data_IF_630110550239
#
_entry.id   IF_630110550239
#
_cell.length_a   1.000
_cell.length_b   1.000
_cell.length_c   1.000
_cell.angle_alpha   90.00
_cell.angle_beta   90.00
_cell.angle_gamma   90.00
#
_symmetry.space_group_name_H-M   'P 1'
#
loop_
_entity.id
_entity.type
_entity.pdbx_description
1 polymer ?
#
# COMPACT_ATOMS: atom_id res chain seq x y z
N UNK A 1 -81.57 2.32 26.72
CA UNK A 1 -80.86 2.76 25.94
C UNK A 1 -78.93 2.67 26.82
N UNK A 2 -78.12 3.30 26.21
CA UNK A 2 -76.90 3.25 27.01
C UNK A 2 -76.48 2.24 27.49
N UNK A 3 -75.57 2.03 26.25
CA UNK A 3 -74.32 0.66 26.48
C UNK A 3 -73.62 1.18 27.49
N UNK A 4 -73.15 0.31 27.82
CA UNK A 4 -71.17 0.68 28.28
C UNK A 4 -70.35 -0.61 28.43
N UNK A 5 -69.63 -0.40 27.50
CA UNK A 5 -68.48 -0.85 27.17
C UNK A 5 -67.63 -1.97 28.69
N UNK A 6 -67.53 -2.53 27.91
CA UNK A 6 -66.73 -3.71 28.60
C UNK A 6 -64.78 -2.98 28.19
N UNK A 7 -63.99 -3.11 29.09
CA UNK A 7 -62.94 -3.05 28.53
C UNK A 7 -62.05 -3.86 28.92
N UNK A 8 -61.03 -4.87 28.11
CA UNK A 8 -60.55 -5.92 28.42
C UNK A 8 -59.42 -5.22 28.27
N UNK A 9 -58.55 -5.78 29.59
CA UNK A 9 -57.38 -5.21 29.54
C UNK A 9 -56.49 -6.17 29.56
N UNK A 10 -55.57 -6.14 27.98
CA UNK A 10 -54.95 -7.02 27.78
C UNK A 10 -53.61 -6.82 28.11
N UNK A 11 -52.89 -7.57 29.31
CA UNK A 11 -51.43 -7.36 29.84
C UNK A 11 -50.94 -8.03 28.44
N UNK A 12 -49.89 -7.04 27.54
CA UNK A 12 -48.55 -8.45 27.02
C UNK A 12 -47.64 -8.20 27.85
N UNK A 13 -47.61 -9.66 28.23
CA UNK A 13 -45.86 -10.28 28.99
C UNK A 13 -44.95 -9.85 27.76
N UNK A 14 -44.20 -8.76 28.06
CA UNK A 14 -43.15 -8.96 26.71
C UNK A 14 -41.72 -9.07 27.61
N UNK A 15 -41.52 -10.95 27.22
CA UNK A 15 -40.38 -11.17 27.60
C UNK A 15 -39.21 -10.82 26.71
N UNK A 16 -38.15 -9.71 27.53
CA UNK A 16 -37.30 -9.30 26.76
C UNK A 16 -36.27 -10.81 26.96
N UNK A 17 -36.05 -11.06 25.85
CA UNK A 17 -35.33 -11.91 25.52
C UNK A 17 -33.99 -10.71 25.27
N UNK A 18 -33.34 -11.21 26.25
CA UNK A 18 -32.14 -10.06 26.46
C UNK A 18 -30.86 -10.95 25.06
N UNK A 19 -30.85 -10.81 24.16
CA UNK A 19 -29.67 -11.57 23.48
C UNK A 19 -28.52 -10.86 24.23
N UNK A 20 -27.73 -11.67 25.07
CA UNK A 20 -26.89 -11.14 25.62
C UNK A 20 -25.69 -11.98 24.42
N UNK A 21 -25.54 -10.75 23.36
CA UNK A 21 -24.40 -11.32 22.29
C UNK A 21 -23.32 -11.41 23.28
N UNK A 22 -22.65 -12.97 23.08
CA UNK A 22 -21.57 -13.05 24.10
C UNK A 22 -20.18 -12.46 23.43
N UNK A 23 -19.45 -11.31 24.40
CA UNK A 23 -18.31 -10.85 23.66
C UNK A 23 -17.67 -12.05 23.04
N UNK A 24 -17.24 -11.92 21.68
CA UNK A 24 -16.62 -12.55 21.21
C UNK A 24 -14.87 -12.39 21.18
N UNK A 25 -15.16 -13.71 22.25
CA UNK A 25 -13.70 -13.46 23.27
C UNK A 25 -12.48 -13.78 22.55
N UNK A 26 -11.75 -12.17 22.09
CA UNK A 26 -10.69 -12.05 21.06
C UNK A 26 -9.63 -13.19 21.44
N UNK A 27 -9.46 -14.19 19.93
CA UNK A 27 -8.71 -14.93 20.32
C UNK A 27 -7.27 -14.13 20.42
N UNK A 28 -6.64 -14.81 21.71
CA UNK A 28 -5.56 -14.73 21.67
C UNK A 28 -4.45 -14.97 21.41
N UNK A 29 -3.15 -13.70 20.93
CA UNK A 29 -2.29 -13.86 20.35
C UNK A 29 -1.08 -15.06 20.67
N UNK A 30 -0.66 -15.72 20.59
CA UNK A 30 0.63 -16.93 21.10
C UNK A 30 1.43 -16.08 21.49
N UNK A 31 2.67 -16.43 22.56
CA UNK A 31 3.68 -15.12 22.87
C UNK A 31 4.68 -14.79 21.76
N UNK A 32 4.79 -15.41 20.42
CA UNK A 32 5.53 -15.55 19.50
C UNK A 32 4.68 -14.43 18.74
N UNK A 33 3.82 -14.85 18.42
CA UNK A 33 2.81 -14.19 17.62
C UNK A 33 2.25 -12.03 18.67
N UNK A 34 2.24 -12.12 19.83
CA UNK A 34 2.05 -11.26 20.97
C UNK A 34 3.31 -10.60 20.51
N UNK A 35 4.43 -11.07 20.86
CA UNK A 35 5.94 -10.52 20.74
C UNK A 35 6.36 -9.61 19.12
N UNK A 36 5.64 -10.24 18.18
CA UNK A 36 5.42 -9.57 16.68
C UNK A 36 4.75 -8.13 16.70
N UNK A 37 3.84 -8.76 17.20
CA UNK A 37 2.43 -7.45 17.53
C UNK A 37 2.86 -6.40 18.06
N UNK A 38 3.95 -6.78 19.43
CA UNK A 38 4.84 -5.57 20.07
C UNK A 38 5.59 -4.80 19.14
N UNK A 39 6.41 -5.54 18.56
CA UNK A 39 7.28 -4.77 17.98
C UNK A 39 6.58 -4.45 16.54
N UNK A 40 5.56 -4.45 16.03
CA UNK A 40 4.95 -3.71 14.97
C UNK A 40 4.58 -2.65 15.17
N UNK A 41 3.80 -2.46 16.28
CA UNK A 41 2.89 -1.39 16.98
C UNK A 41 4.00 -0.68 17.51
N UNK A 42 4.84 -0.97 18.19
CA UNK A 42 6.07 0.14 18.57
C UNK A 42 6.86 1.06 17.22
N UNK A 43 7.00 -0.07 16.13
CA UNK A 43 7.68 0.59 15.13
C UNK A 43 6.90 1.74 14.52
N UNK A 44 5.92 0.95 14.36
CA UNK A 44 4.58 1.84 13.43
C UNK A 44 3.91 3.30 14.38
N UNK A 45 3.92 3.13 16.05
CA UNK A 45 4.45 4.36 16.90
C UNK A 45 5.13 5.68 16.45
N UNK A 46 6.79 4.69 16.43
CA UNK A 46 7.06 5.60 16.33
C UNK A 46 7.46 6.28 14.82
N UNK A 47 6.73 5.95 14.06
CA UNK A 47 6.84 6.85 12.73
C UNK A 47 6.34 8.18 12.83
N UNK A 48 7.02 8.85 12.12
CA UNK A 48 6.33 10.97 12.25
C UNK A 48 4.85 10.01 11.53
N UNK A 49 3.99 11.12 11.59
CA UNK A 49 3.08 11.69 11.24
C UNK A 49 2.58 13.18 11.48
N UNK A 50 3.74 13.49 10.55
CA UNK A 50 3.54 14.97 10.34
C UNK A 50 3.08 15.33 9.09
N UNK A 51 2.41 16.11 8.92
CA UNK A 51 1.82 16.63 7.84
C UNK A 51 2.22 17.97 6.88
N UNK A 52 2.46 17.79 5.85
CA UNK A 52 3.33 18.12 4.56
C UNK A 52 2.42 18.68 3.69
N UNK A 53 2.34 20.51 3.87
CA UNK A 53 1.84 21.02 2.58
C UNK A 53 3.10 21.39 1.92
N UNK A 54 2.30 22.38 0.73
CA UNK A 54 3.10 23.30 0.00
C UNK A 54 3.91 24.20 0.52
N UNK A 55 4.05 24.81 2.13
CA UNK A 55 5.02 25.68 2.69
C UNK A 55 6.30 25.52 3.50
N UNK A 56 5.54 23.80 4.26
CA UNK A 56 6.56 23.26 5.07
C UNK A 56 7.10 21.77 4.37
N UNK A 57 6.64 21.08 2.55
CA UNK A 57 7.75 20.11 2.57
C UNK A 57 9.01 20.69 1.87
N UNK A 58 9.11 21.73 1.82
CA UNK A 58 10.35 22.06 0.99
C UNK A 58 11.38 22.40 1.76
N UNK A 59 12.64 22.28 1.59
CA UNK A 59 13.66 23.40 2.09
C UNK A 59 14.18 24.33 1.59
N UNK A 60 13.78 23.94 -0.03
CA UNK A 60 13.64 24.90 -1.06
C UNK A 60 13.15 24.57 -2.22
N UNK A 61 12.31 25.55 -1.93
CA UNK A 61 10.29 25.70 -2.84
C UNK A 61 11.31 25.31 -4.51
N UNK A 62 10.66 24.30 -4.98
CA UNK A 62 10.87 24.10 -7.29
C UNK A 62 10.93 26.02 -7.33
N UNK A 63 11.43 25.76 -8.56
CA UNK A 63 11.06 27.42 -9.24
C UNK A 63 10.89 26.50 -10.90
N UNK A 64 9.86 26.44 -11.03
CA UNK A 64 8.80 26.25 -12.41
C UNK A 64 9.26 27.32 -13.60
N UNK A 65 10.17 27.71 -13.90
CA UNK A 65 10.26 29.13 -14.47
C UNK A 65 11.79 29.07 -15.13
N UNK A 66 12.29 29.70 -16.00
CA UNK A 66 13.83 30.27 -16.10
C UNK A 66 14.75 30.83 -15.37
N UNK A 67 15.22 30.43 -14.73
CA UNK A 67 16.04 29.07 -14.91
C UNK A 67 15.26 27.94 -14.12
N UNK A 68 14.79 27.06 -14.30
CA UNK A 68 14.20 25.59 -13.96
C UNK A 68 15.37 24.93 -12.48
N UNK A 69 14.09 24.67 -11.46
CA UNK A 69 15.24 24.14 -10.77
C UNK A 69 14.10 23.15 -9.49
N UNK A 70 13.91 22.17 -9.37
CA UNK A 70 13.30 21.10 -9.00
C UNK A 70 12.98 21.23 -7.39
N UNK A 71 13.91 22.08 -6.86
CA UNK A 71 13.67 22.60 -5.77
C UNK A 71 14.57 21.51 -4.70
N UNK A 72 14.38 21.54 -3.38
CA UNK A 72 15.09 20.55 -2.32
C UNK A 72 13.79 20.14 -1.62
N UNK A 73 13.67 18.78 -0.82
CA UNK A 73 12.91 18.38 -0.04
C UNK A 73 13.29 18.69 1.29
N UNK A 74 12.29 18.96 2.61
CA UNK A 74 12.32 18.84 4.04
C UNK A 74 12.95 17.56 4.17
N UNK A 75 14.22 17.62 4.41
CA UNK A 75 14.94 16.33 4.86
C UNK A 75 14.46 15.53 6.21
N UNK A 76 13.32 15.61 6.58
CA UNK A 76 12.39 15.15 7.74
C UNK A 76 11.58 14.29 6.80
N UNK A 77 10.87 14.62 5.49
CA UNK A 77 9.76 14.51 4.70
C UNK A 77 10.06 12.84 3.73
N UNK A 78 11.69 13.12 3.58
CA UNK A 78 12.53 12.14 2.95
C UNK A 78 12.79 10.66 3.88
N UNK A 79 12.90 11.03 4.81
CA UNK A 79 13.54 10.31 5.91
C UNK A 79 11.98 9.28 6.60
N UNK A 80 11.08 10.35 6.96
CA UNK A 80 9.92 9.98 7.23
C UNK A 80 9.52 8.47 6.17
N UNK A 81 9.18 8.79 4.77
CA UNK A 81 8.58 8.06 3.92
C UNK A 81 9.49 6.76 3.75
N UNK A 82 10.90 7.23 3.63
CA UNK A 82 12.08 5.72 4.10
C UNK A 82 11.64 5.08 4.82
N UNK A 83 10.82 5.54 5.78
CA UNK A 83 10.60 5.07 7.21
C UNK A 83 9.30 4.20 7.36
N UNK A 84 8.56 4.81 6.17
CA UNK A 84 7.49 4.04 5.98
C UNK A 84 7.16 2.68 5.03
N UNK A 85 8.38 2.98 4.10
CA UNK A 85 8.90 2.16 2.96
C UNK A 85 9.09 0.50 3.93
N UNK A 86 10.36 1.42 4.49
CA UNK A 86 11.15 -0.04 5.70
C UNK A 86 10.56 -0.42 6.51
N UNK A 87 9.35 0.01 7.07
CA UNK A 87 8.41 -0.65 8.11
C UNK A 87 7.51 -1.48 7.32
N UNK A 88 7.08 -1.68 6.18
CA UNK A 88 6.08 -1.74 5.09
C UNK A 88 7.23 -3.23 4.45
N UNK A 89 8.70 -3.04 4.14
CA UNK A 89 9.50 -4.30 3.92
C UNK A 89 9.22 -5.22 5.23
N UNK A 90 9.82 -4.82 6.30
CA UNK A 90 10.26 -5.68 7.40
C UNK A 90 8.58 -6.77 7.90
N UNK A 91 7.43 -6.20 7.81
CA UNK A 91 6.24 -6.89 7.85
C UNK A 91 6.55 -7.91 7.36
N UNK A 92 6.94 -8.21 5.68
CA UNK A 92 6.99 -9.55 4.66
C UNK A 92 8.49 -9.92 4.85
N UNK A 93 9.07 -9.21 6.14
CA UNK A 93 10.82 -10.07 6.33
C UNK A 93 11.85 -9.71 5.02
N UNK A 94 11.77 -8.42 4.13
CA UNK A 94 12.23 -8.19 3.09
C UNK A 94 13.58 -6.83 4.31
N UNK A 95 14.86 -6.68 3.58
CA UNK A 95 15.78 -6.03 4.31
C UNK A 95 15.63 -4.95 4.15
N UNK A 96 15.84 -3.26 4.70
CA UNK A 96 15.64 -1.99 4.34
C UNK A 96 16.41 -1.47 3.31
N UNK A 97 15.61 -0.56 2.46
CA UNK A 97 16.22 0.18 1.49
C UNK A 97 16.91 1.08 1.61
N UNK A 98 18.21 1.27 1.06
CA UNK A 98 19.33 2.62 1.44
C UNK A 98 18.38 3.75 0.43
N UNK A 99 18.65 4.76 0.87
CA UNK A 99 18.33 6.32 0.35
C UNK A 99 19.29 7.02 0.07
N UNK A 100 19.94 6.76 -0.91
CA UNK A 100 21.32 7.72 -1.34
C UNK A 100 20.44 9.22 -2.05
N UNK A 101 21.52 10.11 -2.19
CA UNK A 101 21.26 11.32 -2.53
C UNK A 101 21.10 11.95 -3.93
N UNK A 102 21.87 10.77 -4.41
CA UNK A 102 21.84 11.01 -6.04
C UNK A 102 20.57 10.42 -6.71
N UNK A 103 19.40 9.46 -5.61
CA UNK A 103 18.28 8.79 -5.97
C UNK A 103 17.71 9.72 -5.62
N UNK A 104 17.24 10.43 -4.71
CA UNK A 104 16.60 11.73 -3.76
C UNK A 104 16.22 12.99 -5.24
N UNK A 105 17.72 13.11 -5.39
CA UNK A 105 17.69 14.17 -6.79
C UNK A 105 16.79 13.72 -7.70
N UNK A 106 17.16 12.29 -8.60
CA UNK A 106 16.64 12.15 -9.37
C UNK A 106 14.92 12.30 -9.20
N UNK A 107 14.72 11.50 -8.06
CA UNK A 107 13.09 11.34 -7.99
C UNK A 107 12.33 12.82 -7.62
N UNK A 108 13.28 13.91 -6.89
CA UNK A 108 12.72 15.38 -6.90
C UNK A 108 12.59 15.41 -8.40
N UNK A 109 13.55 15.53 -9.15
CA UNK A 109 13.13 16.25 -10.91
C UNK A 109 12.32 15.53 -11.32
N UNK A 110 11.73 14.32 -11.39
CA UNK A 110 10.72 13.44 -11.74
C UNK A 110 9.77 14.21 -11.02
N UNK A 111 9.26 14.64 -9.88
CA UNK A 111 8.05 14.99 -9.44
C UNK A 111 7.89 16.54 -9.71
N UNK A 112 9.12 17.07 -9.89
CA UNK A 112 8.91 18.53 -10.18
C UNK A 112 8.71 19.15 -11.76
N UNK A 113 9.37 17.79 -12.68
CA UNK A 113 8.76 18.00 -13.89
C UNK A 113 7.03 17.52 -13.86
N UNK A 114 6.67 16.86 -13.24
CA UNK A 114 5.28 16.25 -13.20
C UNK A 114 4.49 17.43 -13.17
N UNK A 115 4.76 18.20 -11.50
CA UNK A 115 3.88 19.48 -11.56
C UNK A 115 4.43 20.30 -12.33
N UNK A 116 5.59 20.66 -13.32
CA UNK A 116 5.57 21.81 -14.16
C UNK A 116 4.91 21.63 -14.87
N UNK A 117 4.55 20.25 -15.82
CA UNK A 117 3.57 20.21 -17.29
C UNK A 117 2.21 20.09 -16.72
N UNK A 118 1.79 20.01 -15.40
CA UNK A 118 0.70 20.27 -14.83
C UNK A 118 -0.20 18.34 -14.82
N UNK A 119 0.83 17.24 -14.74
CA UNK A 119 0.94 16.03 -15.26
C UNK A 119 -0.20 15.58 -14.93
N UNK A 120 -1.50 15.07 -15.44
CA UNK A 120 -2.66 14.34 -15.10
C UNK A 120 -2.32 12.83 -14.50
N UNK A 121 -3.19 12.57 -13.25
CA UNK A 121 -3.51 11.11 -13.49
C UNK A 121 -3.35 9.90 -14.03
N UNK A 122 -2.81 9.47 -14.89
CA UNK A 122 -2.66 8.40 -16.13
C UNK A 122 -1.32 8.23 -15.80
N UNK A 123 -2.00 6.65 -16.60
CA UNK A 123 -0.51 5.93 -17.31
C UNK A 123 0.40 6.17 -17.88
N UNK A 124 0.07 7.59 -18.87
CA UNK A 124 0.86 8.42 -19.86
C UNK A 124 1.79 9.11 -18.88
N UNK A 125 1.31 9.43 -17.52
CA UNK A 125 2.29 10.29 -16.47
C UNK A 125 4.22 9.48 -16.41
N UNK A 126 3.63 8.27 -15.95
CA UNK A 126 4.97 7.26 -16.03
C UNK A 126 5.84 7.66 -17.41
N UNK A 127 7.09 7.47 -16.97
CA UNK A 127 7.85 8.38 -18.59
C UNK A 127 7.36 9.48 -18.81
N UNK A 128 6.77 10.04 -18.24
CA UNK A 128 6.47 11.60 -18.89
C UNK A 128 5.76 11.35 -20.25
N UNK A 129 5.41 10.14 -20.90
CA UNK A 129 4.75 9.67 -22.16
C UNK A 129 3.78 10.93 -22.44
N UNK A 130 3.63 11.64 -23.72
CA UNK A 130 2.90 12.01 -24.49
C UNK A 130 2.79 13.69 -23.79
N UNK A 131 3.72 13.93 -22.59
CA UNK A 131 3.85 15.33 -22.11
C UNK A 131 5.23 16.29 -22.90
N UNK A 132 5.09 17.58 -23.21
CA UNK A 132 6.34 18.03 -24.33
C UNK A 132 6.60 18.39 -22.85
N UNK A 133 8.53 18.53 -22.89
CA UNK A 133 9.11 19.14 -22.49
C UNK A 133 9.30 20.71 -22.57
N UNK A 134 9.15 21.52 -21.47
CA UNK A 134 9.12 23.34 -21.48
C UNK A 134 10.60 23.07 -21.84
N UNK A 135 10.53 24.46 -22.65
CA UNK A 135 12.06 24.68 -23.04
C UNK A 135 12.82 24.89 -22.07
N UNK A 136 11.86 26.03 -20.73
CA UNK A 136 13.32 25.89 -18.88
C UNK A 136 13.40 24.82 -18.93
N UNK A 137 13.10 23.74 -18.96
CA UNK A 137 13.63 22.10 -18.38
C UNK A 137 15.15 21.87 -19.47
N UNK A 138 16.36 21.66 -18.81
CA UNK A 138 17.17 20.83 -19.79
C UNK A 138 16.81 19.71 -20.05
N UNK A 139 17.29 19.29 -21.42
CA UNK A 139 17.25 17.69 -21.39
C UNK A 139 17.89 16.46 -20.35
N UNK A 140 18.33 16.84 -20.09
CA UNK A 140 19.02 15.78 -19.04
C UNK A 140 18.05 16.25 -17.84
N UNK A 141 17.82 17.17 -17.35
CA UNK A 141 16.55 17.05 -16.01
C UNK A 141 15.53 16.23 -16.66
N UNK A 142 15.15 16.63 -18.16
CA UNK A 142 13.84 15.87 -18.64
C UNK A 142 14.25 14.10 -18.64
N UNK A 143 14.96 14.06 -19.22
CA UNK A 143 15.45 12.53 -19.12
C UNK A 143 15.74 11.98 -17.91
N UNK A 144 16.36 12.77 -16.89
CA UNK A 144 16.30 12.32 -15.56
C UNK A 144 15.27 11.76 -15.34
N UNK A 145 13.75 12.93 -15.51
CA UNK A 145 12.41 12.85 -14.72
C UNK A 145 11.83 11.83 -15.68
N UNK A 146 11.69 11.48 -17.07
CA UNK A 146 11.48 10.32 -17.59
C UNK A 146 11.98 9.76 -16.84
N UNK A 147 13.02 8.65 -16.34
CA UNK A 147 13.43 8.16 -16.01
C UNK A 147 12.93 7.60 -14.69
N UNK A 148 13.10 8.83 -13.76
CA UNK A 148 12.06 8.51 -12.44
C UNK A 148 11.26 8.15 -12.53
N UNK A 149 10.48 8.85 -13.06
CA UNK A 149 9.17 8.74 -12.90
C UNK A 149 7.96 7.07 -13.50
N UNK A 150 8.98 6.06 -13.93
CA UNK A 150 8.90 5.28 -13.84
C UNK A 150 8.91 4.08 -12.77
N UNK A 151 9.38 4.93 -11.82
CA UNK A 151 9.04 4.02 -10.60
C UNK A 151 7.24 4.56 -10.16
N UNK A 152 7.68 4.59 -9.12
CA UNK A 152 6.27 4.62 -7.91
C UNK A 152 5.58 6.24 -8.10
N UNK A 153 4.69 6.67 -9.01
CA UNK A 153 4.26 8.21 -8.85
C UNK A 153 2.54 8.03 -7.81
N UNK A 154 2.53 8.93 -7.12
CA UNK A 154 0.62 8.75 -6.70
C UNK A 154 0.71 10.96 -6.85
N UNK A 155 -0.51 10.89 -7.19
CA UNK A 155 -1.05 11.91 -7.33
C UNK A 155 -2.09 12.31 -5.96
N UNK A 156 -2.25 13.13 -5.16
CA UNK A 156 -3.14 13.41 -4.08
C UNK A 156 -3.53 15.14 -4.64
N UNK A 157 -4.64 14.80 -4.97
CA UNK A 157 -5.89 16.18 -5.61
C UNK A 157 -6.23 16.58 -3.98
N UNK A 158 -6.30 18.06 -4.12
CA UNK A 158 -6.40 19.18 -3.36
C UNK A 158 -5.69 18.38 -1.75
N UNK A 159 -4.40 18.46 -1.59
CA UNK A 159 -4.24 17.64 -0.74
C UNK A 159 -4.14 18.32 0.56
N UNK A 160 -4.34 19.70 0.36
CA UNK A 160 -4.25 20.38 1.37
C UNK A 160 -2.79 20.60 2.47
N UNK A 161 -2.53 19.08 2.96
CA UNK A 161 -1.54 18.89 3.72
C UNK A 161 -1.54 17.06 3.69
N UNK A 162 -0.38 16.63 3.15
CA UNK A 162 -0.66 15.30 3.50
C UNK A 162 0.95 14.82 4.39
N UNK A 163 0.42 13.04 5.18
CA UNK A 163 1.53 13.01 5.33
C UNK A 163 2.43 12.18 4.74
N UNK A 164 3.68 12.13 4.87
CA UNK A 164 4.64 10.83 3.86
C UNK A 164 4.28 9.76 3.95
N UNK A 165 3.74 9.10 5.18
CA UNK A 165 2.99 7.91 5.79
C UNK A 165 1.73 7.87 5.07
N UNK A 166 0.71 8.23 4.72
CA UNK A 166 -0.62 8.56 3.77
C UNK A 166 0.02 7.89 2.68
N UNK A 167 1.38 8.73 1.68
CA UNK A 167 1.36 8.12 0.17
C UNK A 167 1.76 7.04 0.33
N UNK A 168 3.03 6.53 1.13
CA UNK A 168 3.38 5.20 1.07
C UNK A 168 2.17 4.18 1.39
N UNK A 169 1.57 4.33 2.22
CA UNK A 169 -0.15 3.63 2.46
C UNK A 169 -1.10 3.43 1.30
N UNK A 170 -1.12 4.47 0.39
CA UNK A 170 -1.67 4.41 -0.55
C UNK A 170 -1.30 3.42 -1.56
N UNK A 171 0.02 3.54 -1.90
CA UNK A 171 0.47 2.88 -2.63
C UNK A 171 1.00 1.27 -2.43
N UNK A 172 0.94 0.92 -1.17
CA UNK A 172 0.81 -0.40 -0.53
C UNK A 172 -0.33 -0.87 -0.69
N UNK A 173 -1.75 -0.25 -0.70
CA UNK A 173 -2.74 -0.47 -0.55
C UNK A 173 -3.34 -0.83 -2.17
N UNK A 174 -2.74 0.25 -2.65
CA UNK A 174 -3.11 0.74 -4.50
C UNK A 174 -4.56 1.21 -4.27
N UNK A 175 -4.69 2.05 -3.70
CA UNK A 175 -5.93 2.30 -3.14
C UNK A 175 -5.98 3.99 -4.43
N UNK A 176 -5.07 3.63 -4.79
CA UNK A 176 -4.87 4.81 -6.14
C UNK A 176 -4.63 4.26 -7.47
N UNK A 177 -4.77 3.12 -7.44
CA UNK A 177 -4.29 2.37 -8.84
C UNK A 177 -5.23 2.64 -10.27
N UNK A 178 -4.81 3.23 -10.93
CA UNK A 178 -5.41 3.31 -12.40
C UNK A 178 -5.14 2.47 -13.48
N UNK A 179 -3.67 1.42 -12.94
CA UNK A 179 -3.67 0.61 -13.96
C UNK A 179 -4.31 -0.89 -13.95
N UNK A 180 -5.61 -0.84 -13.87
CA UNK A 180 -6.19 -1.63 -13.45
C UNK A 180 -6.95 -2.25 -12.16
N UNK A 181 -8.05 -3.13 -12.04
CA UNK A 181 -8.39 -3.82 -10.65
C UNK A 181 -7.84 -5.14 -10.52
N UNK A 182 -6.71 -5.21 -9.30
CA UNK A 182 -5.71 -6.12 -8.88
C UNK A 182 -4.42 -5.86 -9.73
N UNK A 183 -3.90 -5.29 -10.24
CA UNK A 183 -2.38 -4.58 -10.42
C UNK A 183 -2.17 -4.25 -9.34
N UNK A 184 -0.72 -4.20 -9.17
CA UNK A 184 -0.44 -4.41 -7.73
C UNK A 184 1.24 -3.58 -8.03
N UNK A 185 1.31 -3.13 -8.92
CA UNK A 185 2.59 -2.42 -9.77
C UNK A 185 3.60 -1.34 -8.36
N UNK A 186 2.66 -0.73 -7.85
CA UNK A 186 2.82 -0.03 -6.67
C UNK A 186 3.72 -0.38 -5.56
N UNK A 187 3.15 -1.65 -4.99
CA UNK A 187 3.74 -2.47 -3.68
C UNK A 187 4.46 -3.45 -4.18
N UNK A 188 4.14 -3.68 -5.34
CA UNK A 188 5.49 -4.67 -6.36
C UNK A 188 7.37 -4.07 -6.16
N UNK A 189 7.41 -2.99 -6.60
CA UNK A 189 8.09 -1.63 -6.55
C UNK A 189 8.42 -1.81 -4.77
N UNK A 190 7.75 -1.19 -4.14
CA UNK A 190 8.33 -1.27 -2.76
C UNK A 190 8.70 -2.48 -2.12
N UNK A 191 7.73 -3.62 -2.88
CA UNK A 191 8.31 -5.05 -2.00
C UNK A 191 9.13 -5.84 -2.62
N UNK A 192 9.57 -5.07 -3.89
CA UNK A 192 10.44 -5.71 -4.07
C UNK A 192 11.90 -6.58 -3.58
N UNK A 193 11.93 -7.69 -4.05
CA UNK A 193 12.72 -8.48 -3.57
C UNK A 193 14.29 -8.26 -4.16
N UNK A 194 14.49 -7.21 -5.08
CA UNK A 194 16.06 -7.24 -5.81
C UNK A 194 16.41 -5.70 -5.48
N UNK A 195 15.31 -4.92 -4.94
CA UNK A 195 15.38 -3.44 -4.67
C UNK A 195 16.48 -3.56 -3.44
N UNK A 196 17.43 -2.66 -3.88
CA UNK A 196 18.75 -1.92 -3.00
C UNK A 196 18.48 -0.60 -2.46
N UNK A 197 17.76 0.08 -2.97
CA UNK A 197 17.40 1.72 -2.44
C UNK A 197 16.06 1.96 -3.18
N UNK A 198 16.10 3.28 -2.59
CA UNK A 198 14.85 3.97 -3.49
C UNK A 198 15.12 5.54 -3.58
N UNK A 199 14.84 6.62 -4.05
CA UNK A 199 14.91 7.46 -4.11
C UNK A 199 13.20 8.54 -3.42
N UNK A 200 12.60 9.24 -2.82
CA UNK A 200 12.14 10.24 -2.57
C UNK A 200 11.92 11.57 -3.33
N UNK A 201 11.03 12.11 -3.79
CA UNK A 201 10.72 13.06 -4.75
C UNK A 201 9.30 13.44 -4.19
N UNK A 202 8.84 14.71 -4.20
CA UNK A 202 7.29 15.49 -3.88
C UNK A 202 7.77 16.91 -5.00
N UNK A 203 6.47 17.47 -5.03
CA UNK A 203 6.22 18.86 -5.96
C UNK A 203 4.79 19.20 -5.62
N UNK A 204 4.57 20.36 -5.39
CA UNK A 204 3.04 20.46 -5.43
C UNK A 204 2.87 21.32 -6.67
N UNK A 205 2.03 21.02 -7.18
CA UNK A 205 1.71 21.48 -9.05
C UNK A 205 1.83 23.45 -8.83
N UNK A 206 1.84 24.14 -9.73
CA UNK A 206 1.86 25.74 -9.11
C UNK A 206 0.36 26.23 -9.70
N UNK A 207 -0.32 25.98 -10.71
CA UNK A 207 -1.69 26.12 -10.70
C UNK A 207 -2.49 25.16 -10.06
N UNK A 208 -2.02 23.64 -9.27
CA UNK A 208 -3.10 22.85 -8.29
C UNK A 208 -2.68 22.63 -7.01
N UNK A 209 -3.49 22.64 -6.33
CA UNK A 209 -2.99 22.24 -4.93
C UNK A 209 -2.51 20.59 -5.21
N UNK A 210 -2.32 19.86 -6.23
CA UNK A 210 -1.63 18.54 -6.57
C UNK A 210 -0.83 18.52 -5.52
N UNK A 211 -0.32 17.39 -5.11
CA UNK A 211 0.63 16.66 -4.31
C UNK A 211 1.42 15.67 -5.81
N UNK A 212 2.23 15.57 -6.20
CA UNK A 212 2.93 14.86 -7.17
C UNK A 212 4.09 14.07 -6.52
N UNK A 213 4.27 12.75 -6.21
CA UNK A 213 4.68 11.95 -5.29
C UNK A 213 5.66 11.58 -6.12
N UNK A 214 7.01 11.25 -6.42
CA UNK A 214 8.04 10.30 -6.93
C UNK A 214 8.67 9.27 -6.21
N UNK A 215 8.24 7.74 -5.50
CA UNK A 215 9.63 7.02 -5.70
C UNK A 215 10.08 6.35 -6.12
N UNK A 216 11.20 6.35 -6.62
CA UNK A 216 11.98 6.10 -7.59
C UNK A 216 12.69 4.73 -6.95
N UNK A 217 12.18 3.54 -7.38
CA UNK A 217 12.74 2.23 -6.98
C UNK A 217 12.97 1.36 -7.96
N UNK A 218 13.18 1.89 -9.13
CA UNK A 218 13.51 0.76 -10.63
C UNK A 218 15.11 1.60 -10.99
N UNK A 219 15.83 0.80 -10.75
CA UNK A 219 17.25 0.62 -10.82
C UNK A 219 17.93 -0.51 -11.78
N UNK A 220 18.77 -0.58 -13.07
CA UNK A 220 19.47 -0.96 -13.63
C UNK A 220 19.79 -2.52 -13.77
N UNK A 221 20.65 -2.44 -12.00
CA UNK A 221 21.52 -3.06 -11.60
C UNK A 221 20.68 -4.15 -10.82
N UNK A 222 19.78 -3.34 -10.04
CA UNK A 222 18.74 -4.30 -9.17
C UNK A 222 17.86 -5.23 -10.23
N UNK A 223 17.47 -4.54 -11.04
CA UNK A 223 16.80 -5.43 -12.37
C UNK A 223 17.27 -6.81 -12.45
N UNK A 224 18.89 -6.78 -12.65
CA UNK A 224 19.57 -8.44 -12.84
C UNK A 224 19.89 -8.88 -11.04
N UNK A 225 20.07 -8.67 -10.05
CA UNK A 225 20.19 -8.75 -8.61
C UNK A 225 19.40 -9.93 -8.05
N UNK A 226 20.22 -10.96 -7.33
CA UNK A 226 19.22 -12.16 -7.11
C UNK A 226 19.02 -11.69 -5.99
N UNK A 227 17.03 -12.58 -6.26
CA UNK A 227 16.18 -11.82 -5.42
C UNK A 227 16.83 -12.32 -4.06
N UNK A 228 16.21 -11.67 -3.17
CA UNK A 228 16.76 -12.09 -1.07
C UNK A 228 15.69 -12.82 -0.74
N UNK A 229 14.37 -13.01 -1.41
CA UNK A 229 13.33 -13.69 -0.99
C UNK A 229 12.79 -14.32 -2.08
N UNK A 230 12.50 -15.63 -2.05
CA UNK A 230 11.92 -16.35 -3.36
C UNK A 230 10.15 -16.13 -3.67
N UNK A 231 9.46 -15.59 -2.51
CA UNK A 231 8.22 -15.48 -2.53
C UNK A 231 7.53 -14.37 -1.41
N UNK A 232 6.82 -13.60 -1.75
CA UNK A 232 6.19 -12.51 -0.70
C UNK A 232 4.70 -12.85 -0.72
N UNK A 233 4.09 -12.89 0.42
CA UNK A 233 2.52 -12.88 -0.06
C UNK A 233 2.34 -11.47 0.83
N UNK A 234 0.81 -10.59 0.84
CA UNK A 234 0.23 -10.12 1.25
C UNK A 234 -1.08 -10.59 1.07
N UNK A 235 -1.72 -10.50 2.86
CA UNK A 235 -0.94 -10.32 3.70
C UNK A 235 0.09 -10.87 3.99
N UNK A 236 1.16 -10.93 5.20
CA UNK A 236 2.66 -10.89 5.12
C UNK A 236 2.08 -12.26 6.30
N UNK A 237 2.93 -13.45 6.47
CA UNK A 237 2.67 -14.63 7.26
C UNK A 237 2.83 -14.15 8.63
N UNK A 238 2.26 -14.61 9.64
CA UNK A 238 2.19 -14.86 11.19
C UNK A 238 1.49 -13.79 11.88
N UNK A 239 1.99 -12.54 11.37
CA UNK A 239 0.93 -11.72 12.01
C UNK A 239 0.81 -10.39 11.05
N UNK A 240 -0.22 -9.45 10.50
CA UNK A 240 -0.39 -8.76 9.48
C UNK A 240 -1.59 -7.50 10.17
N UNK A 241 -1.19 -6.21 9.78
CA UNK A 241 -1.90 -5.29 10.19
C UNK A 241 -3.22 -5.11 9.43
N UNK A 242 -4.48 -5.31 10.08
CA UNK A 242 -5.44 -5.22 9.66
C UNK A 242 -5.85 -3.83 9.00
N UNK A 243 -5.52 -2.60 9.26
CA UNK A 243 -5.37 -1.12 8.47
C UNK A 243 -5.19 -1.51 7.17
N UNK A 244 -4.08 -2.47 6.62
CA UNK A 244 -3.55 -2.33 4.96
C UNK A 244 -4.53 -3.61 4.66
N UNK A 245 -5.74 -4.10 4.86
CA UNK A 245 -6.70 -5.00 4.01
C UNK A 245 -7.34 -4.32 4.28
N UNK A 246 -7.81 -3.13 3.06
CA UNK A 246 -8.80 -2.34 3.09
C UNK A 246 -10.06 -2.76 2.05
N UNK A 247 -10.94 -2.54 2.01
CA UNK A 247 -12.13 -2.93 0.95
C UNK A 247 -11.62 -3.53 -0.12
N UNK A 248 -10.96 -2.54 -0.76
CA UNK A 248 -10.59 -2.59 -2.17
C UNK A 248 -9.46 -2.89 -2.57
N UNK A 249 -8.64 -3.28 -1.55
CA UNK A 249 -7.17 -3.84 -1.46
C UNK A 249 -7.01 -4.99 -2.18
N UNK A 250 -6.16 -5.38 -3.26
CA UNK A 250 -5.68 -6.95 -3.52
C UNK A 250 -5.19 -7.25 -2.59
N UNK A 251 -5.10 -8.67 -2.13
CA UNK A 251 -4.24 -9.72 -1.80
C UNK A 251 -3.27 -10.01 -3.00
N UNK A 252 -2.34 -10.44 -2.36
CA UNK A 252 -1.30 -11.09 -3.31
C UNK A 252 -0.32 -12.39 -2.93
N UNK A 253 -0.02 -13.00 -3.81
CA UNK A 253 1.32 -13.96 -3.83
C UNK A 253 2.55 -13.68 -4.91
N UNK A 254 3.42 -12.99 -4.59
CA UNK A 254 4.68 -13.22 -5.56
C UNK A 254 5.57 -14.29 -5.78
N UNK A 255 6.37 -15.00 -6.41
CA UNK A 255 7.36 -15.51 -6.57
C UNK A 255 8.21 -15.45 -7.70
N UNK A 256 9.61 -15.82 -7.14
CA UNK A 256 10.32 -16.63 -8.11
C UNK A 256 10.49 -17.77 -8.78
N UNK A 257 8.96 -18.59 -8.83
CA UNK A 257 8.35 -19.55 -9.12
C UNK A 257 7.33 -18.88 -10.63
N UNK A 258 8.00 -19.64 -11.65
CA UNK A 258 7.01 -19.27 -12.77
C UNK A 258 5.64 -20.77 -12.65
N UNK A 259 4.61 -19.84 -12.58
CA UNK A 259 3.34 -20.42 -12.66
C UNK A 259 2.20 -20.13 -13.50
N UNK A 260 2.23 -21.26 -14.24
CA UNK A 260 1.20 -20.65 -15.58
C UNK A 260 -0.14 -20.68 -15.72
N UNK A 261 -1.13 -21.25 -14.82
CA UNK A 261 -2.42 -21.49 -13.92
C UNK A 261 -2.65 -20.49 -13.13
N UNK A 262 -4.06 -20.61 -13.35
CA UNK A 262 -4.75 -19.78 -12.30
C UNK A 262 -5.87 -20.49 -11.22
N UNK A 263 -5.11 -20.25 -10.18
CA UNK A 263 -4.85 -21.24 -8.72
C UNK A 263 -6.49 -21.41 -8.41
N UNK A 264 -7.18 -22.08 -7.72
CA UNK A 264 -8.43 -21.63 -6.40
C UNK A 264 -7.44 -21.52 -5.39
N UNK A 265 -7.72 -20.34 -4.62
CA UNK A 265 -7.78 -19.64 -3.76
C UNK A 265 -8.60 -19.96 -2.59
N UNK A 266 -8.31 -20.03 -1.59
CA UNK A 266 -9.00 -20.10 -0.26
C UNK A 266 -8.34 -19.66 1.19
N UNK A 267 -9.51 -18.99 1.42
CA UNK A 267 -9.20 -18.37 2.98
C UNK A 267 -10.25 -19.21 3.78
N UNK A 268 -9.71 -19.66 5.11
CA UNK A 268 -10.32 -20.44 6.32
C UNK A 268 -9.78 -19.18 7.29
N UNK A 269 -11.27 -19.29 8.07
CA UNK A 269 -11.09 -18.33 9.58
C UNK A 269 -10.88 -19.05 10.19
N UNK A 270 -9.78 -19.39 11.15
CA UNK A 270 -9.02 -20.30 11.87
C UNK A 270 -9.96 -20.33 13.71
N UNK A 271 -9.80 -18.79 13.42
CA UNK A 271 -10.67 -18.53 14.93
C UNK A 271 -12.25 -18.74 15.07
N UNK A 272 -13.18 -19.45 13.86
CA UNK A 272 -13.98 -19.57 14.08
C UNK A 272 -14.16 -21.36 14.87
N UNK A 273 -15.40 -21.38 15.25
CA UNK A 273 -15.92 -22.45 15.82
C UNK A 273 -16.04 -23.60 14.93
N UNK A 274 -16.78 -22.77 13.61
CA UNK A 274 -16.90 -23.69 12.31
C UNK A 274 -16.26 -22.58 11.65
N UNK A 275 -15.29 -23.82 11.25
CA UNK A 275 -14.12 -23.08 10.15
C UNK A 275 -14.61 -22.69 8.61
N UNK A 276 -15.15 -22.06 8.53
CA UNK A 276 -15.58 -22.04 7.14
C UNK A 276 -14.73 -21.72 6.28
N UNK A 277 -14.48 -22.42 5.10
CA UNK A 277 -14.19 -22.07 4.02
C UNK A 277 -14.36 -20.98 3.05
N UNK A 278 -13.71 -20.01 2.42
CA UNK A 278 -13.95 -19.12 1.30
C UNK A 278 -13.62 -19.45 0.14
N UNK A 279 -13.57 -19.19 -1.28
CA UNK A 279 -13.20 -19.23 -1.97
C UNK A 279 -12.77 -17.71 -2.04
N UNK A 280 -11.52 -17.49 -2.77
CA UNK A 280 -10.89 -15.97 -2.93
C UNK A 280 -11.65 -16.05 -4.63
N UNK A 281 -11.98 -14.33 -4.83
CA UNK A 281 -12.53 -13.86 -6.28
C UNK A 281 -11.58 -13.00 -6.96
N UNK A 282 -11.75 -12.49 -7.73
CA UNK A 282 -11.08 -12.20 -8.83
C UNK A 282 -9.60 -12.01 -8.81
N UNK A 283 -9.08 -13.84 -9.36
CA UNK A 283 -8.08 -14.67 -8.89
C UNK A 283 -7.21 -13.69 -10.14
N UNK A 284 -6.29 -13.26 -10.32
CA UNK A 284 -5.09 -12.68 -11.35
C UNK A 284 -3.97 -13.28 -11.55
N UNK A 285 -3.43 -13.91 -12.72
CA UNK A 285 -2.51 -14.27 -12.77
C UNK A 285 -1.29 -13.45 -13.75
N UNK A 286 -0.61 -12.26 -12.98
CA UNK A 286 0.11 -11.29 -14.09
C UNK A 286 1.27 -11.95 -14.66
N UNK A 287 1.95 -13.24 -14.50
CA UNK A 287 3.03 -13.88 -15.42
C UNK A 287 4.21 -13.28 -15.14
N UNK A 288 4.49 -12.58 -16.34
CA UNK A 288 6.16 -11.56 -16.33
C UNK A 288 6.03 -10.22 -16.31
N UNK A 289 4.95 -10.14 -15.85
CA UNK A 289 5.07 -8.19 -15.31
C UNK A 289 5.62 -7.95 -14.49
N UNK A 290 6.16 -8.32 -13.30
CA UNK A 290 6.75 -8.58 -12.07
C UNK A 290 8.22 -9.05 -12.10
N UNK A 291 9.01 -9.63 -13.62
CA UNK A 291 10.27 -9.43 -13.36
C UNK A 291 10.70 -8.99 -12.86
N UNK A 292 11.26 -7.13 -13.23
CA UNK A 292 12.02 -6.98 -12.73
C UNK A 292 12.02 -6.64 -11.06
N UNK A 293 10.84 -6.26 -10.35
CA UNK A 293 10.85 -6.52 -8.68
C UNK A 293 10.82 -8.26 -8.52
N UNK A 294 11.97 -8.90 -9.14
CA UNK A 294 12.53 -10.39 -8.44
C UNK A 294 11.23 -11.43 -8.92
N UNK A 295 10.25 -10.98 -9.20
CA UNK A 295 9.19 -12.05 -9.06
C UNK A 295 9.15 -12.88 -10.35
N UNK A 296 8.87 -14.12 -10.85
CA UNK A 296 8.60 -14.46 -11.87
C UNK A 296 6.62 -14.93 -12.36
N UNK A 297 6.54 -14.50 -11.56
CA UNK A 297 5.24 -14.84 -11.31
C UNK A 297 4.42 -14.24 -9.92
N UNK A 298 3.58 -13.52 -10.06
CA UNK A 298 2.50 -12.86 -8.99
C UNK A 298 0.93 -12.88 -9.85
N UNK A 299 0.11 -13.60 -8.05
CA UNK A 299 -1.12 -13.86 -8.25
C UNK A 299 -1.67 -13.07 -7.32
N UNK A 300 -2.64 -12.36 -7.70
CA UNK A 300 -3.67 -11.35 -6.93
C UNK A 300 -4.85 -11.90 -7.11
N UNK A 301 -5.73 -11.45 -5.95
CA UNK A 301 -7.10 -11.83 -5.64
C UNK A 301 -7.66 -11.10 -4.36
N UNK A 302 -9.40 -11.35 -4.07
CA UNK A 302 -9.73 -10.74 -3.61
C UNK A 302 -10.06 -11.80 -2.40
N UNK A 303 -10.23 -11.12 -0.81
CA UNK A 303 -11.26 -12.31 0.01
C UNK A 303 -11.96 -13.10 -0.49
N UNK A 304 -13.06 -12.08 -1.10
CA UNK A 304 -14.42 -13.08 -1.52
C UNK A 304 -15.11 -12.24 -0.41
N UNK A 305 -16.56 -13.26 -0.19
CA UNK A 305 -17.07 -13.46 0.93
C UNK A 305 -16.41 -13.39 2.39
N UNK A 306 -15.10 -13.49 2.82
CA UNK A 306 -14.63 -13.20 3.97
C UNK A 306 -15.28 -12.27 4.50
N UNK A 307 -15.65 -12.93 5.85
CA UNK A 307 -15.70 -11.17 6.61
C UNK A 307 -14.15 -11.28 7.36
N UNK A 308 -13.37 -10.79 7.19
CA UNK A 308 -11.99 -9.75 8.20
C UNK A 308 -12.79 -9.12 9.22
N UNK A 309 -11.71 -10.00 10.20
CA UNK A 309 -12.17 -9.33 11.76
C UNK A 309 -10.76 -9.36 11.92
N UNK A 310 -10.57 -7.89 13.05
CA UNK A 310 -9.06 -7.64 13.70
C UNK A 310 -9.28 -8.65 14.82
N UNK A 311 -7.94 -8.92 15.02
CA UNK A 311 -7.37 -10.19 15.89
C UNK A 311 -7.75 -11.63 15.21
N UNK A 312 -8.06 -11.91 14.35
CA UNK A 312 -8.80 -13.43 13.71
C UNK A 312 -7.56 -13.79 13.38
N UNK A 313 -7.18 -15.03 13.48
CA UNK A 313 -6.64 -16.09 12.66
C UNK A 313 -7.07 -16.61 10.98
N UNK A 314 -6.32 -16.47 9.69
CA UNK A 314 -6.62 -16.81 8.67
C UNK A 314 -5.82 -17.58 8.04
N UNK A 315 -6.32 -18.94 7.36
CA UNK A 315 -5.40 -19.65 6.71
C UNK A 315 -5.42 -19.49 5.25
N UNK A 316 -4.69 -19.26 3.82
CA UNK A 316 -4.33 -18.93 3.00
C UNK A 316 -4.07 -20.18 2.11
N UNK A 317 -4.49 -20.81 1.16
CA UNK A 317 -3.96 -21.75 0.39
C UNK A 317 -4.31 -21.27 -1.02
N UNK A 318 -3.12 -21.29 -1.38
CA UNK A 318 -3.06 -20.81 -2.98
C UNK A 318 -2.60 -22.30 -3.49
N UNK A 319 -4.21 -22.82 -4.36
CA UNK A 319 -3.80 -24.34 -5.21
C UNK A 319 -2.86 -24.75 -4.27
N UNK A 320 -1.73 -25.79 -4.98
CA UNK A 320 -1.18 -26.84 -4.63
C UNK A 320 0.34 -25.75 -4.53
N UNK A 321 0.66 -24.36 -4.84
CA UNK A 321 1.63 -23.69 -4.46
C UNK A 321 2.46 -23.70 -3.19
N UNK A 322 1.00 -22.74 -2.51
CA UNK A 322 1.87 -22.36 -1.27
C UNK A 322 0.45 -22.47 -0.20
N UNK A 323 0.46 -22.86 1.22
CA UNK A 323 -0.07 -22.52 2.29
C UNK A 323 0.37 -21.52 3.25
N UNK A 324 -0.50 -20.70 3.76
CA UNK A 324 0.54 -20.04 5.27
C UNK A 324 -0.91 -19.63 5.74
N UNK A 325 -0.50 -19.33 7.16
CA UNK A 325 -1.11 -18.58 8.43
C UNK A 325 -0.99 -16.92 8.56
N UNK A 326 -1.74 -16.35 9.15
CA UNK A 326 -1.55 -14.82 9.53
C UNK A 326 -2.45 -14.87 10.49
N UNK A 327 -2.10 -13.56 11.57
CA UNK A 327 -3.25 -13.10 11.83
C UNK A 327 -3.04 -11.52 12.18
N UNK A 328 -4.29 -10.79 12.48
CA UNK A 328 -4.51 -9.80 12.09
C UNK A 328 -3.91 -9.24 14.03
N UNK A 329 -3.79 -7.83 13.53
CA UNK A 329 -3.69 -6.85 14.66
C UNK A 329 -4.17 -5.06 14.35
N UNK A 330 -4.35 -4.53 15.37
CA UNK A 330 -4.13 -3.32 14.95
C UNK A 330 -2.89 -2.54 14.87
N UNK A 331 -2.43 -1.84 14.00
CA UNK A 331 -1.11 -0.88 14.60
C UNK A 331 -0.82 0.09 15.13
N UNK A 332 -2.47 0.62 15.65
CA UNK A 332 -2.25 1.89 16.32
C UNK A 332 -1.89 1.41 17.93
N UNK A 333 -2.07 0.03 18.19
CA UNK A 333 -2.53 -0.50 19.32
C UNK A 333 -3.72 -1.35 19.97
#
# INVERSE_FOLDING_TARGET
>A
MKKHNLLVAIVAVVECIAFTAQPVQAAKYSKSEAKQVKYFQRKYKNLDKAQYNRNSIYQQAPNFANPFSPGVLNPAYISTTMDYVNYYRDLVGLPSEANPDDANRSAQIGAASLAAVNASASLQAHGLINYLRPNYISENDWGIAENATLGNINFLDDAHSASAGEIVTDLMREDNNIAGAGNIGHRAIILSTRATRMGIGAAYGMSTDMLYSVEYGLFADDILRAPVKSRIVYPAAKVFPYELVGKDTPWSYSTTKRISSKPKIYITDLTKNKKKRYRATQVRNFKTLFYGEGYATTITYRPGKVKLVNTHKYKVQIGKYYTYTFRFFRQKG
#
